data_IF_196054203101
#
_entry.id   IF_196054203101
#
_cell.length_a   1.000
_cell.length_b   1.000
_cell.length_c   1.000
_cell.angle_alpha   90.00
_cell.angle_beta   90.00
_cell.angle_gamma   90.00
#
_symmetry.space_group_name_H-M   'P 1'
#
loop_
_entity.id
_entity.type
_entity.pdbx_description
1 polymer ?
#
# COMPACT_ATOMS: atom_id res chain seq x y z
N UNK A 1 43.59 -41.94 -27.01
CA UNK A 1 42.62 -43.57 -27.87
C UNK A 1 41.81 -43.84 -27.10
N UNK A 2 40.68 -44.09 -27.09
CA UNK A 2 39.49 -45.02 -26.26
C UNK A 2 40.06 -46.11 -26.40
N UNK A 3 39.38 -47.05 -25.81
CA UNK A 3 38.18 -47.57 -25.84
C UNK A 3 37.29 -47.62 -24.69
N UNK A 4 35.67 -47.54 -24.87
CA UNK A 4 34.40 -47.60 -24.17
C UNK A 4 33.97 -49.27 -24.39
N UNK A 5 33.59 -49.35 -23.33
CA UNK A 5 32.20 -50.23 -23.29
C UNK A 5 31.28 -50.34 -22.59
N UNK A 6 30.52 -49.94 -22.31
CA UNK A 6 28.50 -50.39 -21.25
C UNK A 6 28.69 -51.36 -20.20
N UNK A 7 27.32 -51.48 -19.12
CA UNK A 7 26.67 -51.97 -19.53
C UNK A 7 25.61 -51.11 -18.40
N UNK A 8 24.35 -51.33 -18.62
CA UNK A 8 23.28 -50.58 -18.22
C UNK A 8 22.14 -51.04 -17.08
N UNK A 9 21.37 -50.15 -16.36
CA UNK A 9 20.72 -50.28 -15.07
C UNK A 9 19.66 -49.92 -14.43
N UNK A 10 18.63 -49.45 -15.23
CA UNK A 10 17.60 -49.45 -14.89
C UNK A 10 16.78 -47.95 -13.76
N UNK A 11 15.64 -47.59 -14.89
CA UNK A 11 14.80 -46.50 -14.40
C UNK A 11 14.12 -46.62 -12.89
N UNK A 12 14.14 -45.80 -11.99
CA UNK A 12 12.75 -45.57 -11.03
C UNK A 12 12.64 -44.06 -10.61
N UNK A 13 11.38 -43.51 -10.80
CA UNK A 13 10.82 -42.39 -9.98
C UNK A 13 9.30 -42.67 -10.23
N UNK A 14 8.53 -42.37 -9.10
CA UNK A 14 8.32 -41.94 -8.03
C UNK A 14 7.35 -42.47 -6.92
N UNK A 15 7.84 -42.36 -6.00
CA UNK A 15 6.70 -42.64 -4.39
C UNK A 15 6.09 -41.23 -3.84
N UNK A 16 4.83 -40.60 -3.48
CA UNK A 16 4.46 -40.51 -2.93
C UNK A 16 3.83 -40.53 -2.00
N UNK A 17 4.25 -39.83 -0.39
CA UNK A 17 3.71 -40.64 0.80
C UNK A 17 1.97 -39.84 0.67
N UNK A 18 1.27 -40.73 1.61
CA UNK A 18 -0.08 -40.45 1.51
C UNK A 18 -0.90 -39.88 2.37
N UNK A 19 -1.89 -39.17 1.46
CA UNK A 19 -3.16 -38.61 2.14
C UNK A 19 -3.71 -38.89 3.45
N UNK A 20 -3.56 -38.45 4.49
CA UNK A 20 -4.28 -38.53 5.78
C UNK A 20 -5.97 -38.13 6.06
N UNK A 21 -6.34 -38.69 6.46
CA UNK A 21 -7.85 -38.72 6.41
C UNK A 21 -8.43 -37.57 6.43
N UNK A 22 -10.00 -37.65 6.42
CA UNK A 22 -11.56 -36.79 6.71
C UNK A 22 -11.49 -36.77 8.32
N UNK A 23 -11.46 -35.88 8.71
CA UNK A 23 -12.36 -35.84 10.20
C UNK A 23 -13.28 -34.86 9.94
N UNK A 24 -14.89 -35.36 9.52
CA UNK A 24 -15.89 -34.86 9.63
C UNK A 24 -16.25 -34.66 11.52
N UNK A 25 -16.39 -33.32 11.85
CA UNK A 25 -16.74 -33.32 13.25
C UNK A 25 -18.00 -31.64 13.42
N UNK A 26 -19.34 -32.40 13.04
CA UNK A 26 -20.86 -32.02 13.43
C UNK A 26 -20.68 -30.89 14.02
N UNK A 27 -21.36 -29.92 13.58
CA UNK A 27 -22.24 -28.46 14.10
C UNK A 27 -23.05 -29.34 15.03
N UNK A 28 -22.96 -28.28 16.39
CA UNK A 28 -24.07 -27.90 16.72
C UNK A 28 -25.12 -27.34 16.54
N UNK A 29 -25.99 -26.75 16.62
CA UNK A 29 -27.11 -25.88 16.32
C UNK A 29 -27.48 -25.37 17.68
N UNK A 30 -27.79 -24.25 17.93
CA UNK A 30 -28.38 -23.65 19.79
C UNK A 30 -28.17 -22.35 19.65
N UNK A 31 -29.33 -21.41 19.83
CA UNK A 31 -29.16 -20.17 19.37
C UNK A 31 -28.87 -19.31 21.20
N UNK A 32 -27.96 -18.58 21.51
CA UNK A 32 -28.23 -17.82 22.74
C UNK A 32 -28.12 -16.18 22.07
N UNK A 33 -28.85 -15.64 22.22
CA UNK A 33 -28.80 -13.94 21.85
C UNK A 33 -28.32 -13.01 23.19
N UNK A 34 -27.69 -12.70 22.53
CA UNK A 34 -27.05 -11.19 23.14
C UNK A 34 -26.40 -9.99 22.47
N UNK A 35 -27.16 -9.50 22.19
CA UNK A 35 -26.42 -7.88 21.54
C UNK A 35 -26.20 -6.77 22.21
N UNK A 36 -24.45 -6.10 22.47
CA UNK A 36 -24.49 -4.81 22.78
C UNK A 36 -25.12 -3.33 22.41
N UNK A 37 -25.83 -3.33 23.16
CA UNK A 37 -26.92 -2.15 23.55
C UNK A 37 -26.26 -1.14 22.52
N UNK A 38 -26.76 -0.67 21.10
CA UNK A 38 -26.69 0.68 20.54
C UNK A 38 -27.20 1.82 21.51
N UNK A 39 -26.10 2.77 21.71
CA UNK A 39 -27.22 3.84 22.41
C UNK A 39 -27.52 5.00 21.02
N UNK A 40 -29.48 4.74 20.99
CA UNK A 40 -29.57 5.57 20.06
C UNK A 40 -29.92 6.69 20.74
N UNK A 41 -29.03 7.81 20.06
CA UNK A 41 -29.45 9.32 20.21
C UNK A 41 -30.77 9.54 19.58
N UNK A 42 -31.69 9.89 20.01
CA UNK A 42 -32.91 10.67 19.34
C UNK A 42 -32.50 12.00 18.95
N UNK A 43 -32.28 12.40 17.99
CA UNK A 43 -32.79 13.55 17.14
C UNK A 43 -33.44 13.33 16.32
N UNK A 44 -35.12 13.24 16.03
CA UNK A 44 -35.78 13.41 14.80
C UNK A 44 -35.72 14.98 14.79
N UNK A 45 -35.33 15.41 12.97
CA UNK A 45 -35.58 16.48 12.68
C UNK A 45 -36.74 16.38 11.49
N UNK A 46 -37.88 16.35 11.69
CA UNK A 46 -39.24 16.66 10.81
C UNK A 46 -38.56 17.66 9.86
N UNK A 47 -38.35 17.09 8.45
CA UNK A 47 -38.03 17.86 7.28
C UNK A 47 -39.46 18.29 6.70
N UNK A 48 -40.17 19.40 7.33
CA UNK A 48 -40.95 20.34 6.30
C UNK A 48 -40.31 20.65 5.20
N UNK A 49 -40.51 20.24 4.27
CA UNK A 49 -40.50 21.00 2.30
C UNK A 49 -41.10 22.35 2.38
N UNK A 50 -40.66 23.62 2.51
CA UNK A 50 -40.49 25.08 2.20
C UNK A 50 -39.76 25.51 1.11
N UNK A 51 -40.05 24.80 -0.07
CA UNK A 51 -40.04 26.00 -1.15
C UNK A 51 -39.68 27.56 -1.11
N UNK A 52 -38.38 28.23 -1.01
CA UNK A 52 -38.34 29.40 -1.26
C UNK A 52 -36.86 29.53 -2.05
N UNK A 53 -36.17 29.98 -3.00
CA UNK A 53 -35.50 30.97 -3.43
C UNK A 53 -34.07 31.16 -3.65
N UNK A 54 -33.65 31.20 -4.04
CA UNK A 54 -31.67 32.00 -4.95
C UNK A 54 -31.78 32.83 -4.26
N UNK A 55 -30.60 32.48 -3.52
CA UNK A 55 -29.56 33.65 -2.05
C UNK A 55 -28.17 33.76 -2.67
N UNK A 56 -27.85 34.65 -3.01
CA UNK A 56 -26.28 35.13 -3.36
C UNK A 56 -25.08 34.57 -2.90
N UNK A 57 -24.08 34.30 -3.52
CA UNK A 57 -22.42 33.63 -3.83
C UNK A 57 -21.92 34.74 -2.65
N UNK A 58 -22.24 35.70 -1.79
CA UNK A 58 -21.34 36.32 -1.41
C UNK A 58 -21.45 35.62 0.47
N UNK A 59 -22.27 34.80 0.85
CA UNK A 59 -22.37 34.17 2.40
C UNK A 59 -21.45 32.71 2.91
N UNK A 60 -21.56 32.44 1.75
CA UNK A 60 -20.29 31.21 2.35
C UNK A 60 -19.11 31.41 2.78
N UNK A 61 -18.67 32.88 2.95
CA UNK A 61 -16.81 33.69 2.94
C UNK A 61 -16.99 33.47 4.17
N UNK A 62 -18.57 34.25 5.14
CA UNK A 62 -18.57 34.16 6.31
C UNK A 62 -18.33 32.70 7.58
N UNK A 63 -18.90 31.60 6.53
CA UNK A 63 -19.32 30.87 7.56
C UNK A 63 -17.85 29.73 7.37
N UNK A 64 -17.01 30.18 6.72
CA UNK A 64 -15.56 30.30 6.46
C UNK A 64 -14.24 30.55 7.62
N UNK A 65 -14.90 31.81 7.97
CA UNK A 65 -14.21 32.51 9.11
C UNK A 65 -14.06 32.21 10.39
N UNK A 66 -15.27 31.71 10.87
CA UNK A 66 -15.48 31.69 12.10
C UNK A 66 -14.97 29.93 12.60
N UNK A 67 -13.71 29.42 12.05
CA UNK A 67 -12.91 28.71 12.11
C UNK A 67 -12.03 28.52 12.60
N UNK A 68 -11.38 29.79 12.19
CA UNK A 68 -10.06 30.60 13.40
C UNK A 68 -10.57 30.38 14.63
N UNK A 69 -9.89 28.99 14.88
CA UNK A 69 -9.36 28.64 16.40
C UNK A 69 -8.17 30.19 16.47
N UNK A 70 -8.44 30.83 17.86
CA UNK A 70 -7.81 31.91 18.14
C UNK A 70 -6.57 30.76 18.88
N UNK A 71 -5.41 31.90 17.94
CA UNK A 71 -3.80 31.40 18.93
C UNK A 71 -3.36 31.96 20.14
N UNK A 72 -4.32 31.52 20.96
CA UNK A 72 -3.84 32.08 22.15
C UNK A 72 -3.80 31.00 23.26
N UNK A 73 -2.81 29.47 23.07
CA UNK A 73 -2.56 28.85 24.14
C UNK A 73 -1.22 27.93 23.49
N UNK A 74 -0.19 28.36 23.08
CA UNK A 74 1.30 27.76 22.79
C UNK A 74 1.11 26.58 24.09
N UNK A 75 1.84 25.93 23.88
CA UNK A 75 3.01 25.13 24.91
C UNK A 75 1.62 24.32 25.70
N UNK A 76 0.97 23.19 24.93
CA UNK A 76 0.64 21.45 25.53
C UNK A 76 -0.09 20.76 24.92
N UNK A 77 0.43 20.51 23.25
CA UNK A 77 -0.12 19.44 22.53
C UNK A 77 1.03 18.88 22.00
N UNK A 78 1.23 17.68 22.59
CA UNK A 78 2.00 16.17 22.38
C UNK A 78 1.85 16.15 21.08
N UNK A 79 2.63 16.49 19.95
CA UNK A 79 2.93 16.16 18.70
C UNK A 79 1.94 14.87 18.17
N UNK A 80 1.11 14.52 17.08
CA UNK A 80 0.34 13.65 16.76
C UNK A 80 1.49 12.55 16.40
N UNK A 81 1.14 11.10 17.17
CA UNK A 81 1.19 10.25 16.53
C UNK A 81 1.65 9.91 15.13
N UNK A 82 0.05 10.28 14.76
CA UNK A 82 -0.09 10.01 13.15
C UNK A 82 0.54 11.39 12.30
N UNK A 83 1.50 10.88 11.35
CA UNK A 83 1.80 11.65 9.94
C UNK A 83 0.91 12.73 9.74
N UNK A 84 1.20 13.92 9.55
CA UNK A 84 0.02 14.66 8.62
C UNK A 84 -0.22 14.27 7.61
N UNK A 85 -1.44 14.54 6.63
CA UNK A 85 -1.51 14.65 5.15
C UNK A 85 -0.44 14.89 4.47
N UNK A 86 -0.02 16.19 4.69
CA UNK A 86 1.13 16.96 3.86
C UNK A 86 2.32 15.80 3.91
N UNK A 87 3.14 15.72 5.30
CA UNK A 87 4.37 15.15 5.28
C UNK A 87 4.02 13.75 4.63
N UNK A 88 3.17 13.01 4.83
CA UNK A 88 2.38 11.56 4.17
C UNK A 88 2.75 11.67 2.76
N UNK A 89 2.34 12.73 1.75
CA UNK A 89 2.66 13.02 0.50
C UNK A 89 3.91 13.54 0.30
N UNK A 90 4.63 14.49 0.43
CA UNK A 90 5.96 14.26 0.82
C UNK A 90 6.78 13.09 0.83
N UNK A 91 6.42 12.30 1.48
CA UNK A 91 7.06 10.97 2.46
C UNK A 91 7.02 9.94 1.10
N UNK A 92 5.90 10.07 0.53
CA UNK A 92 5.60 9.27 -0.93
C UNK A 92 6.41 9.75 -1.88
N UNK A 93 6.65 10.96 -2.06
CA UNK A 93 7.01 11.60 -3.08
C UNK A 93 8.72 11.37 -2.96
N UNK A 94 9.36 11.51 -1.82
CA UNK A 94 10.52 10.97 -1.20
C UNK A 94 11.02 9.37 -1.45
N UNK A 95 10.06 8.27 -1.89
CA UNK A 95 10.23 6.90 -1.85
C UNK A 95 10.27 6.54 -3.39
N UNK A 96 11.47 5.75 -3.30
CA UNK A 96 11.73 5.21 -4.70
C UNK A 96 11.13 4.92 -5.91
N UNK A 97 10.89 5.93 -7.11
CA UNK A 97 10.53 5.59 -8.53
C UNK A 97 10.24 4.11 -8.67
N UNK A 98 9.15 3.70 -9.51
CA UNK A 98 9.00 2.63 -10.19
C UNK A 98 9.31 2.47 -11.72
N UNK A 99 10.57 2.47 -12.67
CA UNK A 99 10.19 2.55 -13.64
C UNK A 99 9.42 2.34 -14.85
N UNK A 100 8.79 3.07 -16.11
CA UNK A 100 8.01 2.77 -16.73
C UNK A 100 6.44 2.93 -15.87
N UNK A 101 6.66 3.52 -14.81
CA UNK A 101 5.39 3.60 -14.25
C UNK A 101 4.68 4.94 -13.76
N UNK A 102 3.71 5.34 -13.45
CA UNK A 102 3.24 6.37 -12.76
C UNK A 102 3.82 6.93 -11.59
N UNK A 103 4.75 7.73 -11.43
CA UNK A 103 5.43 8.19 -10.14
C UNK A 103 4.08 8.17 -8.52
N UNK A 104 2.96 8.47 -9.16
CA UNK A 104 1.93 9.25 -8.32
C UNK A 104 1.26 7.75 -7.59
N UNK A 105 1.01 6.86 -8.25
CA UNK A 105 0.00 5.48 -8.07
C UNK A 105 1.53 4.70 -7.60
N UNK A 106 2.22 4.58 -8.14
CA UNK A 106 3.34 3.57 -7.82
C UNK A 106 4.87 4.06 -7.02
N UNK A 107 5.27 3.38 -6.01
CA UNK A 107 6.04 2.91 -5.47
C UNK A 107 7.15 1.98 -4.86
N UNK A 108 8.86 1.99 -4.98
CA UNK A 108 9.68 1.36 -4.49
C UNK A 108 10.08 1.56 -3.22
N UNK A 109 9.43 0.73 -1.90
CA UNK A 109 10.12 1.05 -0.92
C UNK A 109 11.50 0.51 -0.60
N UNK A 110 12.09 -0.69 0.36
CA UNK A 110 13.07 -1.24 0.29
C UNK A 110 13.50 -2.34 -0.41
N UNK A 111 12.83 -2.22 -1.82
CA UNK A 111 13.34 -3.02 -3.03
C UNK A 111 11.56 -3.84 -3.37
N UNK A 112 10.57 -3.87 -3.14
CA UNK A 112 9.12 -3.79 -3.10
C UNK A 112 8.59 -2.62 -3.76
N UNK A 113 7.62 -3.72 -4.45
CA UNK A 113 6.72 -2.75 -5.10
C UNK A 113 5.16 -2.60 -4.47
N UNK A 114 4.71 -1.16 -3.68
CA UNK A 114 3.52 -0.42 -3.16
C UNK A 114 2.67 0.14 -4.17
N UNK A 115 1.91 0.25 -3.95
CA UNK A 115 0.50 1.23 -4.80
C UNK A 115 -0.39 1.87 -3.39
N UNK A 116 -0.35 2.98 -4.06
CA UNK A 116 -0.89 4.41 -3.73
C UNK A 116 -2.08 4.10 -2.41
N UNK A 117 -3.52 3.34 -3.25
CA UNK A 117 -4.42 3.11 -2.93
C UNK A 117 -4.46 2.03 -1.93
N UNK A 118 -3.62 1.17 -1.49
CA UNK A 118 -3.32 -0.05 -0.73
C UNK A 118 -2.62 0.43 0.73
N UNK A 119 -3.20 1.00 0.98
CA UNK A 119 -3.05 1.84 2.54
C UNK A 119 -3.51 0.67 4.17
N UNK A 120 -2.44 0.20 4.52
CA UNK A 120 -3.00 -0.58 6.31
C UNK A 120 -3.30 -1.98 5.85
N UNK A 121 -3.45 -2.54 4.81
CA UNK A 121 -3.73 -3.64 4.87
C UNK A 121 -2.75 -4.78 4.77
N UNK A 122 -2.91 -6.16 4.93
CA UNK A 122 -1.84 -7.11 4.92
C UNK A 122 -1.46 -7.75 3.63
N UNK A 123 -1.49 -7.05 2.14
CA UNK A 123 -1.24 -7.51 0.99
C UNK A 123 0.23 -7.22 0.55
N UNK A 124 0.65 -7.86 -0.75
CA UNK A 124 2.19 -7.34 -0.63
C UNK A 124 2.28 -6.70 -1.27
N UNK A 125 1.26 -5.64 -1.99
CA UNK A 125 1.39 -4.55 -2.55
C UNK A 125 1.13 -3.47 -1.34
N UNK A 126 0.61 -3.90 -0.34
CA UNK A 126 0.19 -2.05 0.77
C UNK A 126 1.21 -2.09 1.53
N UNK A 127 1.12 -0.85 1.85
CA UNK A 127 1.89 -0.15 2.59
C UNK A 127 1.23 0.77 3.96
N UNK A 128 1.86 1.40 4.60
CA UNK A 128 2.17 2.02 5.54
C UNK A 128 3.08 3.46 5.60
N UNK A 129 2.42 4.28 6.39
CA UNK A 129 3.49 5.69 6.95
C UNK A 129 4.44 4.97 8.37
N UNK A 130 5.56 4.77 8.13
CA UNK A 130 6.17 4.11 9.07
C UNK A 130 7.03 5.74 9.59
N UNK A 131 7.35 5.04 11.29
CA UNK A 131 8.42 6.22 11.61
C UNK A 131 9.70 5.39 11.74
N UNK A 132 11.36 5.63 11.08
CA UNK A 132 12.35 5.25 10.86
C UNK A 132 12.69 5.23 12.24
N UNK A 133 12.62 6.22 13.40
CA UNK A 133 12.64 5.72 14.89
C UNK A 133 11.29 5.91 15.19
N UNK A 134 10.40 4.69 16.32
CA UNK A 134 9.25 4.52 16.83
C UNK A 134 8.73 6.25 17.96
N UNK A 135 8.06 6.14 17.35
CA UNK A 135 7.04 7.21 18.14
C UNK A 135 7.49 6.86 19.75
N UNK A 136 7.53 5.99 20.67
CA UNK A 136 7.35 5.14 21.62
C UNK A 136 8.66 5.62 22.26
N UNK A 137 10.08 5.83 21.01
CA UNK A 137 11.55 6.38 21.26
C UNK A 137 11.84 7.43 21.39
N UNK A 138 10.87 9.00 20.81
CA UNK A 138 11.49 9.95 20.67
C UNK A 138 10.81 10.18 19.29
N UNK A 139 10.75 9.47 18.24
CA UNK A 139 10.63 9.68 17.12
C UNK A 139 9.33 10.59 16.65
N UNK A 140 9.76 12.05 15.66
CA UNK A 140 8.66 12.85 15.71
C UNK A 140 8.00 12.37 14.62
N UNK A 141 7.02 12.68 14.29
CA UNK A 141 5.87 12.75 13.07
C UNK A 141 6.49 13.78 11.90
N UNK A 142 7.70 13.84 11.71
CA UNK A 142 8.00 14.83 10.52
C UNK A 142 8.55 14.12 9.26
N UNK A 143 8.62 15.04 8.09
CA UNK A 143 9.14 14.30 6.89
C UNK A 143 10.30 13.33 7.19
N UNK A 144 11.61 13.46 7.79
CA UNK A 144 12.80 13.36 8.14
C UNK A 144 12.47 11.69 8.75
N UNK A 145 11.64 11.47 9.35
CA UNK A 145 11.37 10.39 10.10
C UNK A 145 10.00 9.43 9.19
N UNK A 146 9.75 10.17 8.18
CA UNK A 146 8.64 9.05 7.84
C UNK A 146 9.35 8.34 6.54
N UNK A 147 8.71 6.93 6.66
CA UNK A 147 9.15 6.24 5.09
C UNK A 147 8.16 5.39 4.68
N UNK A 148 8.06 5.13 3.13
CA UNK A 148 6.96 4.26 3.14
C UNK A 148 7.33 3.18 2.96
N UNK A 149 6.92 1.65 3.86
CA UNK A 149 6.63 0.56 3.97
C UNK A 149 6.04 -0.42 3.53
N UNK A 150 6.24 -1.41 3.23
CA UNK A 150 5.19 -2.01 3.21
C UNK A 150 4.38 -2.62 4.35
N UNK A 151 3.36 -2.74 4.71
CA UNK A 151 2.59 -2.95 5.93
C UNK A 151 2.94 -4.36 6.95
N UNK A 152 3.24 -5.04 6.08
CA UNK A 152 3.96 -6.76 6.89
C UNK A 152 4.96 -6.31 7.39
N UNK A 153 5.87 -5.47 6.59
CA UNK A 153 7.61 -4.82 7.61
C UNK A 153 6.87 -4.45 8.48
N UNK A 154 6.32 -3.11 8.60
CA UNK A 154 6.32 -1.81 9.59
C UNK A 154 5.72 -3.31 10.50
N UNK A 155 4.42 -4.43 10.42
CA UNK A 155 3.86 -5.27 11.72
C UNK A 155 4.94 -5.51 12.31
N UNK A 156 5.91 -6.43 11.51
CA UNK A 156 7.27 -7.13 12.03
C UNK A 156 8.34 -5.91 12.88
N UNK A 157 8.59 -5.11 12.21
CA UNK A 157 9.62 -3.85 12.79
C UNK A 157 8.25 -3.52 14.30
N UNK A 158 7.47 -3.18 14.41
CA UNK A 158 6.91 -2.47 15.62
C UNK A 158 7.87 -1.25 16.25
N UNK A 159 7.96 -1.35 17.65
CA UNK A 159 9.02 -0.51 18.07
C UNK A 159 10.17 -0.72 18.42
N UNK A 160 10.38 -1.70 17.48
CA UNK A 160 12.38 -2.52 17.26
C UNK A 160 13.05 -1.37 16.54
N UNK A 161 14.16 -0.73 17.43
CA UNK A 161 14.82 0.44 17.10
C UNK A 161 16.49 -0.42 16.54
N UNK A 162 16.49 -1.75 16.71
CA UNK A 162 17.76 -2.52 15.94
C UNK A 162 17.96 -3.15 15.18
N UNK A 163 17.14 -2.89 14.16
CA UNK A 163 16.84 -3.70 13.10
C UNK A 163 17.30 -2.59 11.62
N UNK A 164 18.42 -3.76 11.24
CA UNK A 164 19.18 -3.24 9.87
C UNK A 164 18.38 -2.89 8.96
N UNK A 165 18.32 -2.82 7.46
CA UNK A 165 17.87 -2.32 6.16
C UNK A 165 17.55 -3.78 6.20
N UNK A 166 18.85 -4.87 5.99
CA UNK A 166 18.87 -6.05 5.60
C UNK A 166 18.05 -6.48 6.41
N UNK A 167 17.14 -6.39 7.66
CA UNK A 167 16.53 -7.45 8.44
C UNK A 167 15.32 -6.96 8.12
N UNK A 168 14.84 -5.98 7.68
CA UNK A 168 13.73 -5.22 6.98
C UNK A 168 13.34 -5.44 5.47
N UNK A 169 14.38 -5.83 5.11
CA UNK A 169 14.16 -6.78 3.72
C UNK A 169 14.02 -8.19 3.60
N UNK A 170 14.76 -8.76 4.93
CA UNK A 170 14.16 -10.29 4.90
C UNK A 170 12.78 -10.96 5.73
N UNK A 171 12.63 -9.60 6.62
CA UNK A 171 10.70 -9.76 6.69
C UNK A 171 9.99 -9.62 5.88
N UNK A 172 10.15 -8.94 4.27
CA UNK A 172 9.84 -8.06 3.29
C UNK A 172 8.62 -9.67 2.41
N UNK A 173 7.58 -9.61 1.88
CA UNK A 173 6.91 -9.93 1.11
C UNK A 173 7.69 -9.60 0.02
N UNK A 174 8.43 -10.54 -0.43
CA UNK A 174 8.87 -10.22 -2.10
C UNK A 174 7.54 -10.28 -3.31
N UNK A 175 6.74 -9.78 -3.60
CA UNK A 175 5.89 -10.02 -4.66
C UNK A 175 6.04 -9.59 -5.89
N UNK A 176 6.48 -10.74 -6.83
CA UNK A 176 6.38 -9.97 -8.17
C UNK A 176 5.46 -9.96 -8.93
N UNK A 177 5.15 -9.14 -9.77
CA UNK A 177 3.76 -8.72 -10.28
C UNK A 177 4.24 -8.28 -11.91
N UNK A 178 3.64 -8.90 -12.55
CA UNK A 178 4.00 -8.89 -14.32
C UNK A 178 3.80 -7.32 -14.77
N UNK A 179 4.06 -6.42 -15.59
CA UNK A 179 3.34 -5.66 -16.06
C UNK A 179 2.19 -5.60 -16.03
N UNK A 180 1.36 -6.93 -17.11
CA UNK A 180 0.16 -6.73 -16.82
C UNK A 180 -0.71 -6.89 -15.24
N UNK A 181 -0.16 -7.40 -14.69
CA UNK A 181 -1.11 -7.30 -13.32
C UNK A 181 -0.96 -6.12 -12.77
N UNK A 182 -0.22 -5.31 -13.04
CA UNK A 182 0.16 -4.23 -12.70
C UNK A 182 -1.13 -3.09 -13.29
N UNK A 183 -1.28 -3.50 -14.62
CA UNK A 183 -2.11 -2.49 -15.24
C UNK A 183 -3.37 -2.89 -14.64
N UNK A 184 -3.85 -4.21 -14.67
CA UNK A 184 -4.97 -4.64 -14.29
C UNK A 184 -5.50 -4.45 -12.80
N UNK A 185 -4.15 -3.93 -11.77
CA UNK A 185 -4.82 -3.02 -10.72
C UNK A 185 -4.88 -1.87 -10.62
N UNK A 186 -3.80 -1.31 -11.42
CA UNK A 186 -4.05 0.24 -11.39
C UNK A 186 -5.80 0.46 -12.80
N UNK A 187 -5.55 -0.13 -13.24
CA UNK A 187 -7.20 -0.15 -14.35
C UNK A 187 -8.19 -0.26 -12.86
N UNK A 188 -8.25 -0.97 -12.47
CA UNK A 188 -9.23 -1.56 -11.32
C UNK A 188 -9.35 -0.27 -10.30
N UNK A 189 -8.51 0.62 -9.90
CA UNK A 189 -8.23 1.18 -8.94
C UNK A 189 -8.57 2.51 -9.22
N UNK A 190 -7.84 3.21 -10.52
CA UNK A 190 -7.95 4.21 -11.46
C UNK A 190 -8.94 4.58 -12.40
N UNK A 191 -9.67 3.49 -12.99
CA UNK A 191 -10.33 3.52 -14.29
C UNK A 191 -9.70 3.46 -15.58
N UNK A 192 -8.30 3.68 -15.05
CA UNK A 192 -6.89 3.74 -16.43
C UNK A 192 -5.65 3.69 -16.45
N UNK A 193 -4.85 3.30 -17.00
CA UNK A 193 -3.20 2.84 -16.70
C UNK A 193 -2.57 4.17 -17.02
N UNK A 194 -1.56 4.50 -16.41
CA UNK A 194 -0.33 5.48 -16.91
C UNK A 194 0.44 5.00 -16.98
N UNK A 195 1.49 5.10 -17.96
CA UNK A 195 2.95 4.40 -18.24
C UNK A 195 3.75 5.44 -18.48
N UNK A 196 4.45 6.07 -17.82
CA UNK A 196 5.55 6.57 -18.20
C UNK A 196 6.89 6.58 -19.16
N UNK A 197 6.54 6.97 -20.21
CA UNK A 197 7.86 6.39 -20.90
C UNK A 197 9.18 7.01 -20.73
N UNK A 198 9.92 6.34 -20.44
CA UNK A 198 11.86 6.87 -20.24
C UNK A 198 11.98 7.41 -21.61
N UNK A 199 12.52 8.92 -21.81
CA UNK A 199 12.73 9.28 -23.39
C UNK A 199 13.88 8.54 -23.52
N UNK A 200 14.63 7.98 -22.89
CA UNK A 200 15.68 7.26 -23.35
C UNK A 200 15.33 6.02 -24.20
N UNK A 201 14.11 5.52 -24.26
CA UNK A 201 14.21 4.48 -24.63
C UNK A 201 13.09 3.76 -26.07
N UNK A 202 12.72 5.51 -26.39
CA UNK A 202 12.19 5.50 -27.98
C UNK A 202 13.20 5.97 -29.05
N UNK A 203 14.31 6.34 -28.32
CA UNK A 203 15.78 6.57 -29.61
C UNK A 203 16.12 5.06 -29.40
N UNK A 204 16.14 4.19 -28.79
CA UNK A 204 16.75 2.99 -29.49
C UNK A 204 15.86 2.24 -30.65
N UNK A 205 14.71 2.36 -30.48
CA UNK A 205 13.76 1.73 -30.89
C UNK A 205 13.76 2.24 -32.41
N UNK A 206 14.27 3.42 -32.61
CA UNK A 206 14.30 4.55 -34.25
C UNK A 206 15.59 3.57 -34.61
N UNK A 207 16.39 3.43 -33.74
CA UNK A 207 17.83 3.44 -34.46
C UNK A 207 17.92 1.67 -35.17
N UNK A 208 16.82 0.94 -34.11
CA UNK A 208 16.95 -0.52 -34.83
C UNK A 208 15.99 -0.82 -35.82
N UNK A 209 14.71 0.28 -35.74
CA UNK A 209 14.28 0.43 -37.18
C UNK A 209 14.21 0.59 -38.61
N UNK A 210 16.03 1.39 -38.37
CA UNK A 210 16.58 1.89 -39.69
C UNK A 210 17.30 0.85 -39.94
N UNK A 211 18.25 -0.13 -39.13
CA UNK A 211 19.07 -1.29 -39.78
C UNK A 211 18.24 -2.52 -40.44
N UNK A 212 17.07 -2.08 -40.05
CA UNK A 212 16.46 -3.54 -41.04
C UNK A 212 16.20 -3.29 -42.25
N UNK A 213 15.89 -1.82 -43.05
CA UNK A 213 15.79 -1.36 -44.02
C UNK A 213 16.69 -1.59 -45.15
N UNK A 214 17.85 -1.65 -44.53
CA UNK A 214 19.00 -1.26 -45.90
C UNK A 214 20.09 -2.77 -46.13
N UNK A 215 18.91 -3.74 -46.84
CA UNK A 215 19.29 -4.56 -47.13
C UNK A 215 18.14 -5.62 -48.32
#
# INVERSE_FOLDING_TARGET
MRPAKDTAGRRARPSSPPRSARTTTTFPSGPHSSLPRSRQSTIAHSASLLDSELVTQEDNVALFEDLRIFPEHANSNPEPRSFPYSVKQQCWEKAEKVKGRDPDRWRRDLGNIVFRKLVGCPGCLCHDYDHIVPYSKGGKSTLENCQVLQATVNRSKGNKTELSRADLIQKSSYCRVSGRDMDLIELSAYGNVQHVQDPGEASYSILLGYRSCLR
#
